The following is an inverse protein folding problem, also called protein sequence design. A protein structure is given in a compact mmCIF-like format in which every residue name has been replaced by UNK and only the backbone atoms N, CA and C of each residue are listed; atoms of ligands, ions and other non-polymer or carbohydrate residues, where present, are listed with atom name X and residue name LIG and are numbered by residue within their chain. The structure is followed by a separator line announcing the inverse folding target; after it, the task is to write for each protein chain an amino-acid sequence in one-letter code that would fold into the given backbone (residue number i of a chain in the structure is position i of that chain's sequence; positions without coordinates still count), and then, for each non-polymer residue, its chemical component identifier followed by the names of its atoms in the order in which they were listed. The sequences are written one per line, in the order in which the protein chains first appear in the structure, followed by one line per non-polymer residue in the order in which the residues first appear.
data_IF_721426976859
#
_entry.id   IF_721426976859
#
_cell.length_a   1.000
_cell.length_b   1.000
_cell.length_c   1.000
_cell.angle_alpha   90.00
_cell.angle_beta   90.00
_cell.angle_gamma   90.00
#
_symmetry.space_group_name_H-M   'P 1'
#
loop_
_entity.id
_entity.type
_entity.pdbx_description
1 polymer ?
#
# COMPACT_ATOMS: atom_id res chain seq x y z
N UNK A 1 23.45 29.24 -30.97
CA UNK A 1 22.16 28.84 -30.06
C UNK A 1 22.31 28.81 -28.98
N UNK A 2 21.50 29.47 -28.13
CA UNK A 2 21.85 29.34 -26.63
C UNK A 2 21.96 27.68 -25.97
N UNK A 3 22.80 27.62 -25.43
CA UNK A 3 23.29 26.11 -25.03
C UNK A 3 22.18 26.22 -23.73
N UNK A 4 21.15 25.22 -22.98
CA UNK A 4 20.83 25.10 -21.79
C UNK A 4 21.77 25.01 -20.24
N UNK A 5 21.57 26.11 -19.51
CA UNK A 5 22.10 25.60 -18.35
C UNK A 5 20.83 24.67 -17.41
N UNK A 6 21.71 23.68 -16.88
CA UNK A 6 21.05 22.28 -16.50
C UNK A 6 21.64 21.88 -15.16
N UNK A 7 20.79 21.74 -13.88
CA UNK A 7 21.13 21.10 -13.31
C UNK A 7 20.47 20.24 -12.45
N UNK A 8 20.31 18.80 -12.00
CA UNK A 8 19.50 17.77 -11.73
C UNK A 8 19.97 17.54 -10.51
N UNK A 9 18.64 16.97 -9.54
CA UNK A 9 19.16 16.19 -8.42
C UNK A 9 17.96 15.20 -8.05
N UNK A 10 18.59 14.09 -8.01
CA UNK A 10 17.70 12.65 -7.77
C UNK A 10 18.05 12.07 -6.53
N UNK A 11 17.28 12.02 -5.86
CA UNK A 11 17.39 10.64 -4.06
C UNK A 11 16.18 10.39 -4.58
N UNK A 12 15.69 9.29 -3.72
CA UNK A 12 14.45 8.73 -3.35
C UNK A 12 14.58 9.09 -1.82
N UNK A 13 13.62 9.56 -1.33
CA UNK A 13 13.25 9.40 0.56
C UNK A 13 13.27 8.56 1.02
N UNK A 14 13.60 7.25 0.71
CA UNK A 14 14.28 6.48 1.91
C UNK A 14 15.62 6.18 1.60
N UNK A 15 15.93 6.83 0.44
CA UNK A 15 17.74 6.42 0.01
C UNK A 15 18.21 7.82 0.94
N UNK A 16 17.99 9.12 1.06
CA UNK A 16 18.75 10.09 1.47
C UNK A 16 18.24 10.26 2.60
N UNK A 17 17.60 9.54 3.46
CA UNK A 17 17.83 9.29 4.70
C UNK A 17 18.87 7.65 5.39
N UNK A 18 19.07 7.35 4.36
CA UNK A 18 19.84 5.65 4.90
C UNK A 18 21.30 6.56 4.55
N UNK A 19 21.87 6.03 5.70
CA UNK A 19 23.48 5.59 6.10
C UNK A 19 24.55 5.91 4.92
N UNK A 20 23.84 5.06 4.26
CA UNK A 20 24.63 4.55 2.60
C UNK A 20 24.25 4.95 1.38
N UNK A 21 23.24 5.76 1.83
CA UNK A 21 21.62 6.44 0.69
C UNK A 21 22.70 6.79 -0.25
N UNK A 22 21.54 6.81 -1.70
CA UNK A 22 22.21 7.26 -2.81
C UNK A 22 21.97 8.44 -3.83
N UNK A 23 22.38 9.45 -3.84
CA UNK A 23 21.82 10.63 -4.47
C UNK A 23 22.38 10.71 -5.99
N UNK A 24 22.09 11.42 -7.49
CA UNK A 24 22.66 11.82 -8.33
C UNK A 24 22.52 13.34 -8.59
N UNK A 25 23.86 13.50 -8.65
CA UNK A 25 23.67 14.89 -9.13
C UNK A 25 24.27 15.07 -10.43
N UNK A 26 23.58 15.89 -11.38
CA UNK A 26 23.81 15.95 -13.00
C UNK A 26 24.38 17.77 -12.82
N UNK A 27 25.40 18.11 -13.61
CA UNK A 27 25.55 19.61 -14.16
C UNK A 27 25.87 19.72 -15.48
N UNK A 28 25.14 21.24 -15.67
CA UNK A 28 25.37 20.68 -17.77
C UNK A 28 26.94 21.92 -17.35
N UNK A 29 27.83 21.77 -18.43
CA UNK A 29 29.65 22.38 -18.19
C UNK A 29 28.93 23.48 -18.02
N UNK A 30 28.29 24.10 -19.33
CA UNK A 30 27.79 25.88 -18.96
C UNK A 30 27.43 26.47 -17.49
N UNK A 31 26.65 25.42 -17.33
CA UNK A 31 26.57 25.88 -15.49
C UNK A 31 27.69 25.56 -14.67
N UNK A 32 28.45 24.86 -15.10
CA UNK A 32 30.20 24.72 -14.03
C UNK A 32 30.66 26.07 -14.30
N UNK A 33 30.72 26.57 -15.45
CA UNK A 33 31.49 27.56 -16.00
C UNK A 33 30.57 29.12 -15.62
N UNK A 34 29.26 29.47 -15.56
CA UNK A 34 28.53 30.24 -15.00
C UNK A 34 28.99 30.26 -13.61
N UNK A 35 28.64 29.45 -12.99
CA UNK A 35 29.07 29.43 -11.45
C UNK A 35 30.21 29.70 -10.88
N UNK A 36 31.20 29.64 -12.13
CA UNK A 36 32.81 30.18 -11.41
C UNK A 36 33.32 29.23 -10.04
N UNK A 37 32.82 28.07 -9.83
CA UNK A 37 32.80 27.52 -8.68
C UNK A 37 33.37 27.67 -7.18
N UNK A 38 33.35 29.29 -7.29
CA UNK A 38 34.17 29.60 -5.59
C UNK A 38 32.58 30.11 -4.51
N UNK A 39 31.13 29.26 -5.07
CA UNK A 39 30.23 29.11 -4.04
C UNK A 39 29.67 28.20 -4.32
N UNK A 40 29.32 27.66 -4.71
CA UNK A 40 28.30 26.15 -5.45
C UNK A 40 28.30 25.03 -4.44
N UNK A 41 27.75 24.97 -3.87
CA UNK A 41 27.86 23.47 -2.79
C UNK A 41 27.20 22.13 -3.11
N UNK A 42 26.81 21.73 -3.84
CA UNK A 42 25.78 20.41 -4.11
C UNK A 42 25.19 19.54 -2.84
N UNK A 43 26.12 19.68 -1.46
CA UNK A 43 25.79 19.13 -0.34
C UNK A 43 24.50 19.99 -0.18
N UNK A 44 24.65 21.12 -0.09
CA UNK A 44 23.51 22.50 0.62
C UNK A 44 21.84 21.63 0.23
N UNK A 45 22.22 21.56 -1.29
CA UNK A 45 20.96 20.67 -2.11
C UNK A 45 20.59 19.72 -1.32
N UNK A 46 21.41 18.82 -1.38
CA UNK A 46 21.37 17.32 -0.57
C UNK A 46 20.86 17.50 1.00
N UNK A 47 21.28 18.57 1.64
CA UNK A 47 20.55 18.46 3.26
C UNK A 47 19.56 19.29 3.03
N UNK A 48 18.97 20.34 2.29
CA UNK A 48 17.68 20.58 2.33
C UNK A 48 16.64 19.38 1.72
N UNK A 49 16.92 18.62 1.11
CA UNK A 49 16.66 17.19 0.39
C UNK A 49 15.87 16.83 1.45
N UNK A 50 17.39 16.95 2.20
CA UNK A 50 16.86 15.49 3.59
C UNK A 50 16.44 16.01 4.59
N UNK A 51 16.45 17.09 5.01
CA UNK A 51 15.72 18.07 6.44
C UNK A 51 13.76 17.62 5.45
N UNK A 52 13.54 18.22 4.45
CA UNK A 52 12.01 18.38 3.75
C UNK A 52 11.77 16.94 4.00
N UNK A 53 12.48 15.54 3.30
CA UNK A 53 12.50 14.09 4.09
C UNK A 53 12.07 13.64 5.26
N UNK A 54 13.11 14.68 5.93
CA UNK A 54 12.78 13.93 7.54
C UNK A 54 11.35 14.75 8.03
N UNK A 55 11.08 15.80 7.58
CA UNK A 55 9.76 16.51 8.03
C UNK A 55 8.44 15.12 7.50
N UNK A 56 8.45 14.84 6.04
CA UNK A 56 7.44 14.34 5.47
C UNK A 56 7.41 12.80 5.94
N UNK A 57 8.26 12.22 5.93
CA UNK A 57 8.77 10.82 6.74
C UNK A 57 7.36 11.07 8.25
N UNK A 58 6.01 10.38 7.48
CA UNK A 58 5.47 10.26 8.32
C UNK A 58 5.85 10.19 10.30
N UNK A 59 5.58 11.03 10.93
CA UNK A 59 5.71 10.72 12.25
C UNK A 59 5.67 9.58 12.93
N UNK A 60 6.73 8.86 13.52
CA UNK A 60 6.38 7.63 14.36
C UNK A 60 5.32 6.91 14.68
N UNK A 61 4.43 8.13 15.64
CA UNK A 61 3.05 8.12 15.96
C UNK A 61 1.60 8.46 15.17
N UNK A 62 2.03 8.60 13.55
CA UNK A 62 1.34 8.33 12.57
C UNK A 62 1.48 7.25 12.09
N UNK A 63 2.57 6.92 12.02
CA UNK A 63 2.70 5.00 11.25
C UNK A 63 2.07 4.42 12.29
N UNK A 64 2.33 4.81 13.82
CA UNK A 64 2.04 3.70 14.45
C UNK A 64 0.37 4.10 14.68
N UNK A 65 -0.32 5.24 14.63
CA UNK A 65 -1.45 5.40 13.84
C UNK A 65 -2.24 4.49 13.04
N UNK A 66 -1.68 4.52 11.75
CA UNK A 66 -1.86 3.89 10.93
C UNK A 66 -1.79 2.28 11.06
N UNK A 67 -0.82 2.10 11.29
CA UNK A 67 -0.36 0.12 11.61
C UNK A 67 -1.48 -0.19 12.86
N UNK A 68 -1.98 0.62 13.55
CA UNK A 68 -3.57 0.16 14.43
C UNK A 68 -4.64 0.13 13.66
N UNK A 69 -4.99 1.04 12.75
CA UNK A 69 -5.96 1.28 11.25
C UNK A 69 -5.73 -0.04 10.60
N UNK A 70 -4.83 -0.56 10.09
CA UNK A 70 -4.42 -1.23 9.19
C UNK A 70 -4.42 -2.61 9.63
N UNK A 71 -4.59 -2.79 11.31
CA UNK A 71 -4.19 -4.45 11.71
C UNK A 71 -6.44 -4.38 12.51
N UNK A 72 -7.08 -3.25 12.72
CA UNK A 72 -8.46 -3.09 13.13
C UNK A 72 -9.41 -3.57 11.82
N UNK A 73 -8.51 -3.20 10.37
CA UNK A 73 -9.55 -3.29 9.22
C UNK A 73 -9.11 -4.73 8.61
N UNK A 74 -7.73 -4.96 9.26
CA UNK A 74 -7.57 -6.43 8.56
C UNK A 74 -8.75 -7.97 9.76
N UNK A 75 -8.84 -7.22 10.96
CA UNK A 75 -9.27 -8.34 12.07
C UNK A 75 -10.63 -7.97 11.56
N UNK A 76 -11.19 -6.80 10.97
CA UNK A 76 -12.72 -6.89 10.61
C UNK A 76 -13.14 -7.61 9.44
N UNK A 77 -12.14 -7.78 8.61
CA UNK A 77 -12.26 -8.29 7.34
C UNK A 77 -12.25 -9.74 7.47
N UNK A 78 -11.16 -10.27 8.11
CA UNK A 78 -10.68 -11.86 8.80
C UNK A 78 -12.51 -12.60 9.31
N UNK A 79 -13.65 -11.43 10.12
CA UNK A 79 -14.40 -12.12 11.19
C UNK A 79 -15.35 -11.91 9.66
N UNK A 80 -15.98 -10.99 9.03
CA UNK A 80 -16.95 -10.72 8.13
C UNK A 80 -16.55 -11.95 6.87
N UNK A 81 -15.24 -12.69 6.70
CA UNK A 81 -15.33 -13.69 5.99
C UNK A 81 -15.38 -15.03 6.56
N UNK A 82 -15.52 -14.81 7.62
CA UNK A 82 -15.76 -15.74 8.40
C UNK A 82 -16.97 -16.18 8.61
N UNK A 83 -17.76 -15.23 8.84
CA UNK A 83 -19.44 -15.14 9.50
C UNK A 83 -19.96 -15.45 7.96
N UNK A 84 -19.58 -14.99 6.60
CA UNK A 84 -19.93 -15.39 5.37
C UNK A 84 -19.84 -16.69 5.14
N UNK A 85 -18.17 -17.59 5.47
CA UNK A 85 -18.46 -18.61 4.98
C UNK A 85 -18.91 -19.57 6.46
N UNK A 86 -19.56 -19.55 7.32
CA UNK A 86 -20.76 -19.67 8.29
C UNK A 86 -22.05 -19.96 7.83
N UNK A 87 -22.56 -18.97 7.48
CA UNK A 87 -24.05 -18.64 6.68
C UNK A 87 -23.87 -19.08 5.36
N UNK A 88 -23.00 -19.47 4.33
CA UNK A 88 -22.94 -20.66 3.46
C UNK A 88 -22.91 -21.76 3.74
N UNK A 89 -22.05 -22.32 5.06
CA UNK A 89 -21.94 -23.75 5.52
C UNK A 89 -23.78 -24.06 5.92
N UNK A 90 -24.04 -23.16 6.47
CA UNK A 90 -26.12 -23.55 7.49
C UNK A 90 -26.86 -23.21 6.00
N UNK A 91 -26.28 -22.38 5.26
CA UNK A 91 -27.64 -22.60 3.99
C UNK A 91 -27.57 -23.88 3.16
N UNK A 92 -26.14 -24.57 2.85
CA UNK A 92 -26.11 -25.49 2.27
C UNK A 92 -26.49 -26.78 2.93
N UNK A 93 -26.69 -26.23 4.21
CA UNK A 93 -27.30 -27.89 5.15
C UNK A 93 -28.37 -27.86 5.50
N UNK A 94 -29.36 -26.63 5.15
CA UNK A 94 -30.64 -26.61 4.64
C UNK A 94 -31.34 -26.75 3.54
N UNK A 95 -30.68 -26.53 2.64
CA UNK A 95 -30.79 -26.63 1.52
C UNK A 95 -30.97 -28.29 1.10
N UNK A 96 -29.74 -28.98 2.12
CA UNK A 96 -30.20 -30.53 1.63
C UNK A 96 -31.09 -31.10 2.60
N UNK A 97 -31.34 -30.49 3.59
CA UNK A 97 -32.38 -30.75 4.77
C UNK A 97 -33.70 -30.62 4.16
N UNK A 98 -34.13 -29.50 2.88
CA UNK A 98 -35.18 -29.69 2.63
C UNK A 98 -35.69 -30.35 1.37
N UNK A 99 -34.14 -30.80 0.68
CA UNK A 99 -34.56 -31.56 -0.60
C UNK A 99 -34.78 -32.93 -0.21
N UNK A 100 -34.03 -33.69 0.45
CA UNK A 100 -34.03 -34.71 1.49
C UNK A 100 -35.73 -35.17 2.00
N UNK A 101 -36.48 -34.01 2.50
CA UNK A 101 -37.94 -34.01 2.58
C UNK A 101 -38.78 -33.65 1.94
N UNK A 102 -38.37 -33.22 0.79
CA UNK A 102 -39.35 -33.10 -0.79
C UNK A 102 -39.44 -34.55 -0.81
N UNK A 103 -37.89 -34.96 -1.15
CA UNK A 103 -37.81 -36.94 -1.75
C UNK A 103 -38.74 -37.53 -0.85
N UNK A 104 -38.68 -37.49 1.00
CA UNK A 104 -39.51 -38.29 1.28
C UNK A 104 -41.45 -38.23 1.04
N UNK A 105 -41.52 -37.07 1.42
CA UNK A 105 -43.02 -36.23 0.64
C UNK A 105 -43.17 -37.12 -0.75
N UNK A 106 -42.32 -36.64 -1.59
CA UNK A 106 -42.77 -37.82 -2.68
C UNK A 106 -43.23 -38.97 -2.22
N UNK A 107 -42.17 -39.90 -1.67
CA UNK A 107 -42.04 -41.63 -1.57
C UNK A 107 -43.58 -41.31 -0.94
N UNK A 108 -43.88 -40.72 0.56
CA UNK A 108 -45.07 -41.37 0.68
C UNK A 108 -46.30 -40.56 -0.35
N UNK A 109 -46.47 -39.92 -1.02
CA UNK A 109 -47.06 -39.43 -2.06
C UNK A 109 -47.61 -40.92 -3.38
N UNK A 110 -46.24 -41.39 -3.38
CA UNK A 110 -46.43 -42.34 -4.34
C UNK A 110 -46.68 -43.59 -4.05
N UNK A 111 -46.49 -43.65 -2.80
CA UNK A 111 -46.62 -45.51 -1.80
C UNK A 111 -48.19 -44.98 -1.31
N UNK A 112 -49.01 -43.82 -0.97
CA UNK A 112 -49.95 -43.34 -0.62
C UNK A 112 -51.30 -43.76 -1.27
N UNK A 113 -51.14 -43.50 -2.48
CA UNK A 113 -52.23 -43.83 -3.58
C UNK A 113 -52.49 -45.02 -3.80
N UNK A 114 -52.12 -45.79 -3.23
CA UNK A 114 -52.19 -47.47 -4.23
C UNK A 114 -52.77 -48.18 -2.87
#
# INVERSE_FOLDING_TARGET
MTRPYIFIYIARPESILARNGRAVIYISPGMLEALQLKSWNPDEIHQMAKEHAQQQVLNAREISKLNRQVKEVQAEKEQTERERQEGARLLEAERRRCRALEEQLAQYLNNGLA
#
